data_IF_011985371347
#
_entry.id   IF_011985371347
#
_cell.length_a   1.000
_cell.length_b   1.000
_cell.length_c   1.000
_cell.angle_alpha   90.00
_cell.angle_beta   90.00
_cell.angle_gamma   90.00
#
_symmetry.space_group_name_H-M   'P 1'
#
loop_
_entity.id
_entity.type
_entity.pdbx_description
1 polymer ?
#
# COMPACT_ATOMS: atom_id res chain seq x y z
N UNK A 1 19.03 -15.98 -25.42
CA UNK A 1 17.41 -16.89 -24.43
C UNK A 1 17.03 -17.36 -25.44
N UNK A 2 16.80 -18.47 -25.14
CA UNK A 2 15.87 -19.51 -26.56
C UNK A 2 13.95 -19.07 -26.51
N UNK A 3 13.38 -19.34 -27.81
CA UNK A 3 12.27 -19.24 -27.80
C UNK A 3 11.21 -19.78 -26.78
N UNK A 4 11.73 -21.24 -26.94
CA UNK A 4 11.19 -22.01 -25.01
C UNK A 4 10.98 -21.63 -24.44
N UNK A 5 11.58 -20.58 -23.62
CA UNK A 5 11.91 -20.67 -22.47
C UNK A 5 10.97 -19.13 -22.54
N UNK A 6 10.47 -18.39 -23.70
CA UNK A 6 9.62 -17.15 -23.48
C UNK A 6 8.22 -17.84 -24.24
N UNK A 7 7.84 -18.56 -24.53
CA UNK A 7 6.89 -19.41 -24.99
C UNK A 7 6.21 -19.85 -23.28
N UNK A 8 7.20 -20.52 -23.02
CA UNK A 8 7.15 -21.08 -21.35
C UNK A 8 6.38 -20.26 -20.79
N UNK A 9 6.98 -18.84 -20.33
CA UNK A 9 6.91 -17.43 -18.84
C UNK A 9 5.75 -17.13 -19.88
N UNK A 10 5.32 -16.68 -20.62
CA UNK A 10 4.17 -16.24 -21.76
C UNK A 10 3.03 -17.40 -21.57
N UNK A 11 2.98 -18.55 -21.65
CA UNK A 11 1.95 -19.55 -21.31
C UNK A 11 1.60 -19.41 -20.13
N UNK A 12 2.68 -19.82 -18.81
CA UNK A 12 2.23 -19.20 -17.37
C UNK A 12 1.88 -17.93 -17.31
N UNK A 13 1.98 -16.99 -17.78
CA UNK A 13 1.35 -15.72 -17.89
C UNK A 13 -0.16 -15.59 -17.84
N UNK A 14 -0.59 -16.16 -19.39
CA UNK A 14 -1.44 -16.22 -19.94
C UNK A 14 -2.74 -17.04 -18.96
N UNK A 15 -2.10 -18.34 -17.90
CA UNK A 15 -2.87 -19.32 -17.18
C UNK A 15 -2.87 -18.28 -15.79
N UNK A 16 -2.43 -17.54 -15.65
CA UNK A 16 -2.27 -16.81 -14.30
C UNK A 16 -1.29 -16.73 -13.50
N UNK A 17 -0.37 -18.09 -13.88
CA UNK A 17 1.02 -19.14 -12.86
C UNK A 17 2.47 -18.54 -13.64
N UNK A 18 2.00 -17.26 -14.19
CA UNK A 18 3.45 -16.96 -14.33
C UNK A 18 3.60 -15.24 -14.13
N UNK A 19 4.51 -14.56 -14.00
CA UNK A 19 4.71 -13.44 -12.62
C UNK A 19 4.54 -14.49 -11.88
N UNK A 20 5.04 -14.06 -10.62
CA UNK A 20 4.96 -14.51 -8.55
C UNK A 20 4.02 -14.18 -8.60
N UNK A 21 2.90 -15.20 -8.34
CA UNK A 21 1.58 -14.65 -7.43
C UNK A 21 2.16 -13.81 -6.13
N UNK A 22 1.82 -12.34 -6.41
CA UNK A 22 1.80 -11.31 -5.19
C UNK A 22 0.87 -11.80 -4.08
N UNK A 23 1.75 -12.56 -3.06
CA UNK A 23 1.17 -12.98 -1.85
C UNK A 23 0.18 -14.10 -1.61
N UNK A 24 0.94 -15.15 -2.58
CA UNK A 24 0.29 -16.40 -2.19
C UNK A 24 1.07 -16.41 -0.61
N UNK A 25 0.32 -17.64 0.21
CA UNK A 25 0.73 -17.83 1.91
C UNK A 25 1.49 -18.57 1.49
N UNK A 26 2.86 -18.62 1.99
CA UNK A 26 3.95 -19.44 2.18
C UNK A 26 5.11 -19.42 1.38
N UNK A 27 5.19 -18.54 0.76
CA UNK A 27 6.20 -18.12 -0.47
C UNK A 27 7.10 -16.86 0.22
N UNK A 28 8.31 -17.37 1.31
CA UNK A 28 8.16 -15.91 2.22
C UNK A 28 9.91 -15.71 1.23
N UNK A 29 9.79 -15.44 -0.34
CA UNK A 29 10.32 -14.70 -0.87
C UNK A 29 10.62 -12.83 -0.66
N UNK A 30 12.12 -12.73 0.19
CA UNK A 30 11.73 -11.26 -0.14
C UNK A 30 11.78 -10.87 -1.16
N UNK A 31 11.23 -10.82 -2.25
CA UNK A 31 10.74 -10.24 -3.37
C UNK A 31 10.30 -9.04 -3.07
N UNK A 32 11.44 -8.61 -4.29
CA UNK A 32 11.74 -7.41 -4.39
C UNK A 32 10.33 -6.83 -5.77
N UNK A 33 9.45 -6.50 -4.95
CA UNK A 33 8.76 -5.47 -5.81
C UNK A 33 9.31 -4.92 -6.73
N UNK A 34 10.45 -4.49 -6.45
CA UNK A 34 10.96 -2.83 -6.60
C UNK A 34 10.85 -2.59 -8.32
N UNK A 35 10.73 -1.43 -8.06
CA UNK A 35 10.71 -1.10 -9.47
C UNK A 35 9.56 -1.28 -10.39
N UNK A 36 8.90 -2.07 -10.48
CA UNK A 36 7.62 -2.73 -10.96
C UNK A 36 6.70 -1.62 -11.50
N UNK A 37 6.33 -1.55 -12.39
CA UNK A 37 5.08 -1.13 -12.83
C UNK A 37 3.83 -2.26 -12.28
N UNK A 38 3.03 -1.83 -11.16
CA UNK A 38 1.88 -2.54 -10.68
C UNK A 38 0.23 -1.36 -10.76
N UNK A 39 0.84 -0.96 -11.78
CA UNK A 39 -0.97 0.35 -11.89
C UNK A 39 -1.75 -0.45 -12.09
N UNK A 40 -2.76 -0.32 -12.23
CA UNK A 40 -4.51 -0.74 -12.26
C UNK A 40 -4.35 -2.69 -11.67
N UNK A 41 -3.28 -2.36 -10.58
CA UNK A 41 -3.07 -4.49 -10.44
C UNK A 41 -4.59 -5.05 -9.23
N UNK A 42 -5.25 -5.96 -9.20
CA UNK A 42 -5.90 -5.82 -8.07
C UNK A 42 -5.27 -7.23 -7.39
N UNK A 43 -4.93 -6.93 -6.60
CA UNK A 43 -4.72 -8.25 -4.77
C UNK A 43 -5.78 -8.23 -4.35
N UNK A 44 -6.11 -9.32 -4.13
CA UNK A 44 -7.42 -9.91 -3.14
C UNK A 44 -7.31 -11.00 -2.08
N UNK A 45 -7.57 -11.12 -0.88
CA UNK A 45 -7.59 -11.93 -0.09
C UNK A 45 -5.84 -12.51 0.00
N UNK A 46 -4.41 -11.43 -0.45
CA UNK A 46 -3.64 -11.59 -0.66
C UNK A 46 -2.83 -11.28 0.80
N UNK A 47 -1.27 -12.03 1.24
CA UNK A 47 -0.88 -11.88 2.46
C UNK A 47 0.59 -11.53 1.96
N UNK A 48 0.99 -10.68 2.53
CA UNK A 48 2.51 -9.78 2.30
C UNK A 48 3.29 -9.94 3.75
N UNK A 49 4.36 -10.90 3.85
CA UNK A 49 5.02 -10.67 4.72
C UNK A 49 6.77 -10.26 4.83
N UNK A 50 7.61 -8.87 4.82
CA UNK A 50 8.99 -8.93 4.62
C UNK A 50 8.79 -8.45 3.35
N UNK A 51 8.07 -8.36 2.35
CA UNK A 51 8.42 -7.46 1.04
C UNK A 51 8.17 -6.13 0.91
N UNK A 52 9.63 -5.90 -0.31
CA UNK A 52 9.89 -4.70 -0.82
C UNK A 52 8.97 -4.39 -1.62
N UNK A 53 8.21 -3.22 -1.62
CA UNK A 53 7.55 -2.65 -3.06
C UNK A 53 8.66 -0.81 -3.26
N UNK A 54 9.88 -1.05 -2.99
CA UNK A 54 10.66 -0.22 -3.51
C UNK A 54 10.28 0.68 -4.48
N UNK A 55 10.52 2.36 -5.06
CA UNK A 55 10.11 2.99 -6.81
C UNK A 55 8.93 1.90 -7.27
N UNK A 56 7.93 1.27 -6.27
CA UNK A 56 7.00 0.67 -7.13
C UNK A 56 6.21 1.39 -7.64
N UNK A 57 5.17 1.34 -9.17
CA UNK A 57 3.58 2.65 -9.29
C UNK A 57 2.90 1.54 -8.87
N UNK A 58 1.75 2.19 -8.29
CA UNK A 58 0.28 1.03 -7.77
C UNK A 58 -0.67 2.38 -8.24
N UNK A 59 -0.75 3.23 -9.28
CA UNK A 59 -1.88 3.92 -9.75
C UNK A 59 -3.07 2.96 -10.27
N UNK A 60 -4.10 3.61 -9.35
CA UNK A 60 -5.51 3.37 -9.88
C UNK A 60 -5.35 1.53 -9.48
N UNK A 61 -4.31 1.29 -8.85
CA UNK A 61 -4.65 0.08 -7.89
C UNK A 61 -5.81 -0.45 -6.61
N UNK A 62 -6.06 -1.87 -6.54
CA UNK A 62 -7.43 -1.95 -5.67
C UNK A 62 -6.94 -2.93 -4.89
N UNK A 63 -6.81 -3.08 -3.56
CA UNK A 63 -6.57 -3.84 -2.61
C UNK A 63 -7.69 -4.36 -1.73
N UNK A 64 -8.13 -5.45 -1.49
CA UNK A 64 -9.04 -6.01 -1.15
C UNK A 64 -8.82 -7.15 -0.14
N UNK A 65 -8.98 -6.84 1.62
CA UNK A 65 -8.80 -8.19 2.04
C UNK A 65 -7.64 -8.70 2.43
N UNK A 66 -6.11 -7.63 1.89
CA UNK A 66 -5.63 -7.77 1.86
C UNK A 66 -4.24 -8.17 3.17
N UNK A 67 -3.61 -8.76 3.73
CA UNK A 67 -2.82 -8.05 4.71
C UNK A 67 -1.32 -8.23 4.94
N UNK A 68 -0.41 -7.17 5.38
CA UNK A 68 0.55 -6.96 4.95
C UNK A 68 1.20 -6.81 6.32
N UNK A 69 2.68 -7.40 6.65
CA UNK A 69 3.49 -7.78 7.72
C UNK A 69 4.66 -7.28 7.16
N UNK A 70 5.54 -6.39 8.36
CA UNK A 70 6.97 -6.14 7.87
C UNK A 70 7.25 -5.95 6.61
N UNK A 71 6.53 -4.91 5.78
CA UNK A 71 6.43 -5.01 4.57
C UNK A 71 7.10 -3.05 4.41
N UNK A 72 7.63 -3.36 3.29
CA UNK A 72 8.17 -1.73 2.91
C UNK A 72 7.41 -1.13 1.92
N UNK A 73 6.91 0.26 1.72
CA UNK A 73 6.44 0.71 0.12
C UNK A 73 7.17 2.18 0.54
N UNK A 74 8.82 2.16 0.04
CA UNK A 74 9.33 3.51 -0.41
C UNK A 74 9.15 3.94 -1.60
N UNK A 75 9.61 5.69 -1.98
CA UNK A 75 9.60 6.14 -2.95
C UNK A 75 8.23 5.40 -4.15
N UNK A 76 7.38 5.05 -3.60
CA UNK A 76 6.12 4.03 -4.34
C UNK A 76 4.94 5.42 -4.67
N UNK A 77 4.32 4.83 -5.80
CA UNK A 77 3.43 6.04 -6.56
C UNK A 77 2.45 5.27 -6.13
N UNK A 78 1.80 5.62 -5.29
CA UNK A 78 0.06 5.18 -4.54
C UNK A 78 -0.94 5.98 -5.35
N UNK A 79 -0.88 6.69 -5.85
CA UNK A 79 -2.29 7.71 -6.22
C UNK A 79 -3.64 7.09 -6.97
N UNK A 80 -4.49 7.81 -6.18
CA UNK A 80 -5.50 6.93 -6.43
C UNK A 80 -5.48 4.84 -6.41
N UNK A 81 -5.03 4.87 -5.75
CA UNK A 81 -5.10 3.73 -5.06
C UNK A 81 -6.49 3.21 -4.20
N UNK A 82 -6.86 2.54 -4.40
CA UNK A 82 -8.35 1.89 -3.45
C UNK A 82 -7.96 0.99 -2.82
N UNK A 83 -7.89 0.66 -1.29
CA UNK A 83 -7.78 -0.36 -0.37
C UNK A 83 -9.19 -0.21 0.70
N UNK A 84 -9.30 -1.69 0.74
CA UNK A 84 -10.51 -2.06 1.29
C UNK A 84 -10.50 -2.89 2.00
N UNK A 85 -11.12 -2.97 3.73
CA UNK A 85 -10.59 -4.59 4.56
C UNK A 85 -9.31 -4.85 4.91
N UNK A 86 -8.36 -3.94 4.26
CA UNK A 86 -6.46 -4.23 4.19
C UNK A 86 -6.22 -4.35 5.58
N UNK A 87 -5.27 -5.31 6.14
CA UNK A 87 -4.41 -5.07 7.12
C UNK A 87 -3.26 -4.63 6.79
N UNK A 88 -2.06 -4.08 7.85
CA UNK A 88 -1.04 -3.35 7.95
C UNK A 88 -0.55 -3.62 9.07
N UNK A 89 0.72 -4.31 9.17
CA UNK A 89 1.34 -4.76 10.96
C UNK A 89 2.64 -4.32 10.57
N UNK A 90 3.49 -3.37 11.18
CA UNK A 90 4.91 -3.08 11.19
C UNK A 90 5.35 -2.27 9.62
N UNK A 91 4.29 -2.21 9.27
CA UNK A 91 4.91 -1.93 7.83
C UNK A 91 5.51 -0.40 7.51
N UNK A 92 6.24 -0.12 7.55
CA UNK A 92 7.24 1.29 6.85
C UNK A 92 6.36 1.60 5.54
N UNK A 93 5.95 2.80 5.52
CA UNK A 93 5.28 3.64 3.95
C UNK A 93 6.31 5.39 3.92
N UNK A 94 7.64 5.24 3.65
CA UNK A 94 8.32 6.76 3.11
C UNK A 94 8.57 6.85 1.64
N UNK A 95 8.21 8.54 1.91
CA UNK A 95 8.88 9.67 0.20
C UNK A 95 7.61 8.82 -0.53
N UNK A 96 6.27 8.73 -0.30
CA UNK A 96 5.49 8.14 -1.32
C UNK A 96 4.40 9.32 -1.37
N UNK A 97 3.64 8.62 -2.81
CA UNK A 97 2.21 9.78 -2.92
C UNK A 97 1.38 9.24 -2.77
N UNK A 98 0.04 9.63 -1.98
CA UNK A 98 -0.91 8.61 -1.73
C UNK A 98 -2.19 9.96 -2.03
N UNK A 99 -2.20 10.77 -2.86
CA UNK A 99 -3.09 11.39 -3.16
C UNK A 99 -4.25 11.44 -4.06
N UNK A 100 -5.23 11.55 -3.85
CA UNK A 100 -6.68 10.85 -3.91
C UNK A 100 -6.46 9.48 -3.79
N UNK A 101 -6.16 8.74 -2.85
CA UNK A 101 -6.10 7.38 -2.18
C UNK A 101 -7.55 7.23 -1.81
N UNK A 102 -7.92 5.59 -1.93
CA UNK A 102 -9.57 5.66 -1.01
C UNK A 102 -8.84 4.66 0.36
N UNK A 103 -9.41 4.70 1.50
CA UNK A 103 -9.53 3.89 2.32
C UNK A 103 -10.54 3.16 2.94
N UNK A 104 -11.18 2.43 2.86
CA UNK A 104 -12.33 1.78 3.16
C UNK A 104 -11.93 0.74 4.62
N UNK A 105 -12.50 0.81 5.62
CA UNK A 105 -12.29 -0.09 7.08
C UNK A 105 -11.32 -0.97 6.85
N UNK A 106 -9.70 -0.33 6.67
CA UNK A 106 -8.56 -0.71 7.30
C UNK A 106 -8.09 -0.20 8.27
N UNK A 107 -6.98 -0.94 8.14
CA UNK A 107 -6.40 -1.18 9.63
C UNK A 107 -4.71 -0.93 9.65
N UNK A 108 -3.83 0.09 10.31
CA UNK A 108 -3.23 -0.07 10.62
C UNK A 108 -1.92 0.27 11.66
N UNK A 109 -1.71 -0.99 12.29
CA UNK A 109 -1.14 -1.06 13.64
C UNK A 109 0.60 -1.01 13.53
N UNK A 110 0.98 -0.17 14.37
CA UNK A 110 2.79 -0.66 14.36
C UNK A 110 3.33 0.20 13.39
N UNK A 111 2.75 1.01 12.59
CA UNK A 111 3.38 1.21 11.16
C UNK A 111 3.98 2.82 11.19
N UNK A 112 5.28 2.97 10.51
CA UNK A 112 6.13 4.21 10.29
C UNK A 112 5.62 4.74 9.18
N UNK A 113 4.99 5.92 9.12
CA UNK A 113 4.72 6.95 8.19
C UNK A 113 5.89 7.88 7.92
N UNK A 114 6.85 8.11 6.86
CA UNK A 114 7.62 9.53 6.66
C UNK A 114 7.71 10.43 5.26
N UNK A 115 6.86 11.20 5.64
CA UNK A 115 7.31 12.13 4.02
C UNK A 115 6.40 11.94 3.00
N UNK A 116 4.65 11.84 3.87
CA UNK A 116 3.91 11.09 3.12
C UNK A 116 3.03 12.33 2.62
N UNK A 117 1.91 12.15 1.36
CA UNK A 117 1.33 13.32 0.85
C UNK A 117 -0.23 12.49 0.55
N UNK A 118 -1.10 12.66 1.02
CA UNK A 118 -2.60 12.51 1.12
C UNK A 118 -3.32 13.15 0.67
N UNK A 119 -3.34 14.50 -0.16
CA UNK A 119 -3.97 15.15 -0.82
C UNK A 119 -5.33 14.71 -1.48
N UNK A 120 -6.51 15.14 -1.01
CA UNK A 120 -7.76 14.54 -1.48
C UNK A 120 -8.37 13.36 -1.16
N UNK A 121 -7.35 12.68 -0.08
CA UNK A 121 -7.87 11.47 -0.05
C UNK A 121 -9.33 11.17 0.62
N UNK A 122 -9.37 10.10 0.71
CA UNK A 122 -10.72 9.96 1.20
C UNK A 122 -10.42 8.77 2.19
N UNK A 123 -10.51 8.66 3.59
CA UNK A 123 -10.75 7.67 4.56
C UNK A 123 -11.82 7.10 5.12
N UNK A 124 -12.37 6.09 4.95
CA UNK A 124 -13.31 5.65 6.05
C UNK A 124 -13.41 4.52 6.75
N UNK A 125 -13.53 4.57 8.22
CA UNK A 125 -13.30 3.36 8.92
C UNK A 125 -12.18 2.87 9.17
N UNK A 126 -11.07 4.34 9.19
CA UNK A 126 -9.66 4.09 9.20
C UNK A 126 -9.33 3.80 10.68
N UNK A 127 -8.33 2.62 11.41
CA UNK A 127 -7.98 2.51 12.56
C UNK A 127 -5.96 3.07 12.00
N UNK A 128 -5.59 3.75 12.34
CA UNK A 128 -4.62 4.09 12.29
C UNK A 128 -3.81 4.32 14.06
N UNK A 129 -3.33 2.82 14.46
CA UNK A 129 -3.13 2.25 15.84
C UNK A 129 -1.09 2.42 16.02
N UNK A 130 -0.93 3.18 17.29
CA UNK A 130 0.42 2.90 17.49
C UNK A 130 1.36 3.03 16.30
N UNK A 131 1.03 4.25 15.28
CA UNK A 131 1.80 4.50 14.11
C UNK A 131 2.47 5.67 14.52
N UNK A 132 3.61 5.53 14.25
CA UNK A 132 4.93 6.74 14.35
C UNK A 132 5.05 7.52 12.91
N UNK A 133 5.60 8.44 12.84
CA UNK A 133 6.32 8.88 11.63
C UNK A 133 6.47 10.49 11.53
N UNK A 134 6.86 11.34 10.84
CA UNK A 134 7.43 12.65 10.29
C UNK A 134 7.01 13.05 8.59
N UNK A 135 6.32 14.17 8.85
CA UNK A 135 6.44 15.27 7.27
C UNK A 135 4.76 14.50 6.36
N UNK A 136 4.42 14.35 6.98
CA UNK A 136 2.57 14.26 6.50
C UNK A 136 2.07 15.67 6.07
N UNK A 137 1.57 15.34 5.03
CA UNK A 137 0.73 16.40 4.02
C UNK A 137 0.04 15.75 3.71
N UNK A 138 -1.25 16.74 3.78
CA UNK A 138 -2.67 16.23 2.98
C UNK A 138 -3.49 18.13 2.91
N UNK A 139 -3.85 17.72 1.66
CA UNK A 139 -5.08 19.58 1.15
C UNK A 139 -5.69 18.41 0.84
N UNK A 140 -7.41 19.07 1.64
CA UNK A 140 -8.80 18.54 0.70
C UNK A 140 -8.92 17.17 1.21
N UNK A 141 -8.17 16.73 2.70
CA UNK A 141 -8.24 15.35 3.00
C UNK A 141 -9.44 15.31 3.42
N UNK A 142 -10.77 13.92 3.44
CA UNK A 142 -11.57 13.76 4.09
C UNK A 142 -11.77 12.04 4.46
N UNK A 143 -11.45 12.44 6.11
CA UNK A 143 -12.12 11.35 6.81
C UNK A 143 -12.67 11.01 7.60
N UNK A 144 -13.62 9.64 7.49
CA UNK A 144 -15.18 9.68 8.76
C UNK A 144 -14.49 8.24 9.64
N UNK A 145 -14.76 8.58 10.63
CA UNK A 145 -14.89 6.83 11.76
C UNK A 145 -13.24 7.12 11.70
N UNK A 146 -11.89 7.80 11.87
CA UNK A 146 -10.65 7.74 11.76
C UNK A 146 -10.06 7.58 13.11
N UNK A 147 -9.49 6.55 13.65
CA UNK A 147 -8.61 6.06 14.80
C UNK A 147 -7.39 6.80 14.76
N UNK A 148 -6.64 7.42 15.55
CA UNK A 148 -5.43 7.42 15.63
C UNK A 148 -4.91 7.19 17.27
N UNK A 149 -5.22 6.13 17.24
CA UNK A 149 -4.89 6.03 19.42
C UNK A 149 -3.49 5.47 19.29
N UNK A 150 -2.88 5.81 20.11
CA UNK A 150 -1.09 5.99 20.67
C UNK A 150 -0.76 6.08 19.57
N UNK A 151 -0.93 6.64 18.54
CA UNK A 151 -0.13 7.00 17.02
C UNK A 151 0.30 8.81 17.20
N UNK A 152 1.74 9.21 17.25
CA UNK A 152 2.28 10.06 17.20
C UNK A 152 2.99 10.43 15.69
N UNK A 153 2.20 11.52 14.99
CA UNK A 153 3.36 12.13 13.58
C UNK A 153 3.98 13.41 13.96
N UNK A 154 5.18 13.85 13.47
CA UNK A 154 5.88 15.18 13.48
C UNK A 154 5.56 15.71 12.06
N UNK A 155 5.23 17.13 12.43
CA UNK A 155 5.29 17.68 11.36
C UNK A 155 4.11 17.75 10.30
N UNK A 156 2.66 17.18 10.88
CA UNK A 156 1.49 16.75 9.98
C UNK A 156 0.97 18.30 9.56
N UNK A 157 0.93 18.39 8.55
CA UNK A 157 0.08 19.36 7.86
C UNK A 157 -0.70 19.20 6.67
N UNK A 158 -1.88 19.75 7.44
CA UNK A 158 -3.79 19.53 7.09
C UNK A 158 -3.78 20.12 6.80
N UNK A 159 -4.30 20.61 5.52
CA UNK A 159 -5.13 21.97 4.54
C UNK A 159 -6.26 21.86 4.50
N UNK A 160 -7.32 22.10 4.57
CA UNK A 160 -8.60 21.88 3.73
C UNK A 160 -9.14 21.11 4.49
N UNK A 161 -8.91 20.38 5.64
CA UNK A 161 -8.71 18.71 5.91
C UNK A 161 -9.70 18.53 6.29
N UNK A 162 -10.70 17.63 6.34
CA UNK A 162 -11.90 17.25 7.21
C UNK A 162 -11.89 16.21 7.82
N UNK A 163 -11.05 15.94 9.24
CA UNK A 163 -11.33 14.31 9.82
C UNK A 163 -12.66 14.66 10.94
N UNK A 164 -13.28 12.98 11.19
CA UNK A 164 -14.00 12.64 12.02
C UNK A 164 -14.01 11.65 12.62
#
# INVERSE_FOLDING_TARGET
MSAQRLIFKHDQWRKGTGGAAAGVVGESDANAYTGLDLNLVTFSASTFSGSSFSSTTFVDASWTGCQFSNCTFSHCDLRRISVSGCTFIGCTFSDSQLAQCRFNNCSLTDCTWDQLNFDHGRWSGLEILSCAGSDITADGLIGKRVDFTGSWFRNMQLTNACIN
#
